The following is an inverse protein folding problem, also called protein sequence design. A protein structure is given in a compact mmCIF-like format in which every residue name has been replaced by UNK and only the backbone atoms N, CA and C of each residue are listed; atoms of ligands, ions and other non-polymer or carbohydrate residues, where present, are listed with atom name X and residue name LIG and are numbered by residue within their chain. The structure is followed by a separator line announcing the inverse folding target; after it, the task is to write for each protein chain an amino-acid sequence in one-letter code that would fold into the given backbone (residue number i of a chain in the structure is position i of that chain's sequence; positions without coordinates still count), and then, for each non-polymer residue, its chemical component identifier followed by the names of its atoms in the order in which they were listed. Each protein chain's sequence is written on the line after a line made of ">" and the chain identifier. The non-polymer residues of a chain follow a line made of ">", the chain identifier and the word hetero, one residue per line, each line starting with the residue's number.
data_IF_024670789477
#
_entry.id   IF_024670789477
#
_cell.length_a   1.000
_cell.length_b   1.000
_cell.length_c   1.000
_cell.angle_alpha   90.00
_cell.angle_beta   90.00
_cell.angle_gamma   90.00
#
_symmetry.space_group_name_H-M   'P 1'
#
loop_
_entity.id
_entity.type
_entity.pdbx_description
1 polymer ?
#
# COMPACT_ATOMS: atom_id res chain seq x y z
N UNK A 1 38.10 32.68 21.11
CA UNK A 1 36.64 32.42 21.16
C UNK A 1 35.74 32.31 19.52
N UNK A 2 35.89 31.31 19.03
CA UNK A 2 34.33 31.55 18.13
C UNK A 2 34.08 29.66 18.17
N UNK A 3 34.11 28.92 19.04
CA UNK A 3 33.66 27.83 18.67
C UNK A 3 32.04 27.09 18.86
N UNK A 4 31.43 28.08 19.82
CA UNK A 4 30.28 28.44 20.70
C UNK A 4 29.13 28.44 19.29
N UNK A 5 29.24 29.19 18.61
CA UNK A 5 28.27 29.58 17.57
C UNK A 5 28.09 28.26 16.37
N UNK A 6 29.37 27.59 16.17
CA UNK A 6 28.91 26.14 15.17
C UNK A 6 27.90 25.28 15.68
N UNK A 7 28.43 25.12 16.90
CA UNK A 7 27.24 24.03 17.49
C UNK A 7 25.75 24.64 17.23
N UNK A 8 25.38 25.77 17.55
CA UNK A 8 24.02 26.17 17.64
C UNK A 8 23.38 26.29 16.02
N UNK A 9 24.18 26.53 15.28
CA UNK A 9 23.90 26.44 14.09
C UNK A 9 23.71 25.12 13.40
N UNK A 10 24.50 24.28 13.50
CA UNK A 10 24.01 22.62 13.36
C UNK A 10 22.44 21.96 14.37
N UNK A 11 22.11 22.38 15.53
CA UNK A 11 20.94 22.16 15.57
C UNK A 11 20.08 22.79 15.33
N UNK A 12 20.10 23.75 15.51
CA UNK A 12 19.10 24.56 14.50
C UNK A 12 18.74 24.26 13.13
N UNK A 13 19.60 23.71 11.98
CA UNK A 13 19.42 23.29 10.58
C UNK A 13 18.94 21.96 11.01
N UNK A 14 19.31 21.19 12.35
CA UNK A 14 18.80 19.51 12.43
C UNK A 14 17.56 19.66 12.67
N UNK A 15 16.71 20.88 13.61
CA UNK A 15 15.36 21.06 14.10
C UNK A 15 14.84 21.26 13.07
N UNK A 16 14.99 22.40 12.22
CA UNK A 16 14.20 22.61 10.99
C UNK A 16 14.08 21.39 9.84
N UNK A 17 15.48 20.31 9.68
CA UNK A 17 15.23 19.76 8.97
C UNK A 17 14.13 18.54 9.30
N UNK A 18 14.12 18.63 10.47
CA UNK A 18 12.78 17.37 11.20
C UNK A 18 11.51 18.31 11.13
N UNK A 19 11.32 19.31 11.55
CA UNK A 19 9.96 20.30 10.93
C UNK A 19 9.10 20.25 9.90
N UNK A 20 9.89 20.48 8.93
CA UNK A 20 9.45 20.86 7.28
C UNK A 20 8.92 19.29 7.22
N UNK A 21 8.99 18.28 6.95
CA UNK A 21 8.44 17.34 6.85
C UNK A 21 7.47 16.88 7.47
N UNK A 22 7.28 16.75 8.50
CA UNK A 22 6.36 17.04 9.34
C UNK A 22 5.30 18.16 8.99
N UNK A 23 5.68 19.35 8.88
CA UNK A 23 4.49 20.34 8.25
C UNK A 23 3.56 19.72 6.63
N UNK A 24 4.95 19.34 5.82
CA UNK A 24 4.51 18.82 4.62
C UNK A 24 3.28 17.70 5.02
N UNK A 25 3.86 16.86 5.56
CA UNK A 25 2.72 15.38 5.23
C UNK A 25 1.73 15.17 6.39
N UNK A 26 1.14 16.80 7.20
CA UNK A 26 0.74 17.02 7.65
C UNK A 26 -0.49 17.82 6.48
N UNK A 27 0.07 18.91 5.55
CA UNK A 27 -0.49 19.33 4.88
C UNK A 27 -1.03 18.00 3.56
N UNK A 28 -0.40 17.54 3.03
CA UNK A 28 -0.76 16.32 2.65
C UNK A 28 -1.69 15.43 3.52
N UNK A 29 -1.74 15.35 4.44
CA UNK A 29 -2.97 13.92 5.04
C UNK A 29 -3.99 14.97 5.09
N UNK A 30 -4.28 16.37 5.18
CA UNK A 30 -5.67 17.16 5.10
C UNK A 30 -5.87 17.40 3.91
N UNK A 31 -5.36 17.83 3.13
CA UNK A 31 -5.51 18.29 1.49
C UNK A 31 -6.28 16.75 0.91
N UNK A 32 -5.51 15.81 0.96
CA UNK A 32 -5.71 14.46 0.44
C UNK A 32 -7.23 13.74 0.80
N UNK A 33 -7.38 13.74 2.32
CA UNK A 33 -8.91 13.54 2.92
C UNK A 33 -9.99 14.59 2.88
N UNK A 34 -9.87 16.21 2.50
CA UNK A 34 -10.64 17.04 1.94
C UNK A 34 -10.84 16.77 0.35
N UNK A 35 -10.21 16.91 -0.49
CA UNK A 35 -9.93 17.06 -1.67
C UNK A 35 -11.12 15.44 -2.21
N UNK A 36 -10.34 14.33 -1.59
CA UNK A 36 -10.92 12.94 -1.67
C UNK A 36 -11.97 13.02 -1.47
N UNK A 37 -12.56 13.36 -0.06
CA UNK A 37 -13.95 13.25 0.16
C UNK A 37 -14.79 14.25 -0.83
N UNK A 38 -14.71 15.10 -1.08
CA UNK A 38 -15.19 15.95 -1.96
C UNK A 38 -15.47 15.21 -3.18
N UNK A 39 -14.72 14.30 -3.68
CA UNK A 39 -14.46 13.42 -5.29
C UNK A 39 -15.80 12.34 -4.52
N UNK A 40 -15.79 12.40 -3.51
CA UNK A 40 -16.60 10.84 -3.00
C UNK A 40 -17.45 10.88 -2.85
N UNK A 41 -18.09 12.04 -2.57
CA UNK A 41 -19.34 12.36 -2.17
C UNK A 41 -19.83 13.41 -3.40
N UNK A 42 -19.42 13.83 -3.90
CA UNK A 42 -19.84 14.77 -5.70
C UNK A 42 -19.57 13.93 -6.80
N UNK A 43 -18.70 13.15 -6.85
CA UNK A 43 -18.24 12.35 -8.28
C UNK A 43 -19.13 11.02 -8.36
N UNK A 44 -19.42 10.70 -9.42
CA UNK A 44 -20.30 9.80 -10.05
C UNK A 44 -19.03 8.61 -10.24
N UNK A 45 -18.84 7.71 -8.89
CA UNK A 45 -17.63 6.88 -9.13
C UNK A 45 -17.79 5.65 -9.52
N UNK A 46 -19.11 4.98 -9.72
CA UNK A 46 -19.34 3.97 -10.41
C UNK A 46 -18.74 3.31 -11.72
N UNK A 47 -18.03 4.26 -12.33
CA UNK A 47 -17.44 4.27 -13.48
C UNK A 47 -15.70 4.63 -13.47
N UNK A 48 -15.38 4.14 -12.43
CA UNK A 48 -14.06 4.11 -12.30
C UNK A 48 -13.59 2.39 -12.75
N UNK A 49 -13.22 2.35 -13.63
CA UNK A 49 -12.32 0.92 -14.00
C UNK A 49 -13.04 -0.25 -13.42
N UNK A 50 -11.76 -0.73 -12.61
CA UNK A 50 -12.43 -2.25 -12.09
C UNK A 50 -13.06 -1.96 -10.99
N UNK A 51 -13.83 -0.92 -10.76
CA UNK A 51 -14.23 -0.52 -9.24
C UNK A 51 -15.45 -1.10 -8.96
N UNK A 52 -16.11 -1.62 -9.73
CA UNK A 52 -17.36 -2.41 -9.26
C UNK A 52 -16.88 -3.86 -8.95
N UNK A 53 -15.93 -3.98 -9.44
CA UNK A 53 -15.15 -5.71 -9.54
C UNK A 53 -14.70 -5.75 -7.91
N UNK A 54 -13.61 -4.72 -7.71
CA UNK A 54 -13.19 -4.81 -6.31
C UNK A 54 -14.22 -4.44 -5.26
N UNK A 55 -15.64 -3.60 -5.73
CA UNK A 55 -16.77 -3.74 -4.50
C UNK A 55 -17.02 -5.04 -4.71
N UNK A 56 -17.16 -5.54 -5.51
CA UNK A 56 -17.94 -7.00 -5.72
C UNK A 56 -17.64 -8.26 -4.39
N UNK A 57 -15.34 -7.67 -4.65
CA UNK A 57 -14.63 -8.89 -3.90
C UNK A 57 -15.16 -8.26 -2.42
N UNK A 58 -14.55 -6.86 -2.32
CA UNK A 58 -15.27 -6.30 -0.53
C UNK A 58 -16.36 -7.26 -0.29
N UNK A 59 -17.91 -7.17 -1.03
CA UNK A 59 -18.88 -7.99 -0.16
C UNK A 59 -19.13 -9.42 -0.25
N UNK A 60 -17.93 -9.96 -1.11
CA UNK A 60 -17.63 -11.44 -0.98
C UNK A 60 -16.58 -11.80 -0.10
N UNK A 61 -15.82 -10.95 0.34
CA UNK A 61 -15.35 -10.96 1.63
C UNK A 61 -15.70 -10.85 2.83
N UNK A 62 -16.52 -9.62 3.07
CA UNK A 62 -17.62 -9.60 3.54
C UNK A 62 -18.40 -10.39 4.11
N UNK A 63 -19.36 -11.12 3.59
CA UNK A 63 -19.72 -12.76 3.86
C UNK A 63 -19.09 -13.49 4.08
N UNK A 64 -17.69 -13.63 4.44
CA UNK A 64 -17.02 -14.72 5.10
C UNK A 64 -16.21 -15.77 3.74
N UNK A 65 -16.66 -15.11 2.50
CA UNK A 65 -15.85 -16.12 1.65
C UNK A 65 -14.84 -15.51 0.77
N UNK A 66 -13.84 -16.02 2.01
CA UNK A 66 -12.00 -15.78 1.62
C UNK A 66 -11.63 -16.16 0.58
N UNK A 67 -11.69 -17.45 0.14
CA UNK A 67 -11.01 -17.80 -1.22
C UNK A 67 -12.15 -18.13 -2.45
N UNK A 68 -12.26 -17.07 -2.95
CA UNK A 68 -13.24 -17.04 -3.60
C UNK A 68 -13.57 -18.40 -4.74
N UNK A 69 -14.63 -18.79 -4.98
CA UNK A 69 -15.17 -20.26 -5.87
C UNK A 69 -15.77 -19.13 -6.80
N UNK A 70 -15.86 -20.39 -8.35
CA UNK A 70 -16.70 -20.42 -9.30
C UNK A 70 -18.05 -20.17 -9.34
N UNK A 71 -18.95 -19.82 -10.41
CA UNK A 71 -20.07 -19.71 -9.56
C UNK A 71 -20.77 -21.37 -10.51
N UNK A 72 -21.34 -21.52 -9.69
CA UNK A 72 -22.17 -22.72 -10.56
C UNK A 72 -23.10 -22.52 -11.60
N UNK A 73 -23.67 -21.68 -12.33
CA UNK A 73 -24.56 -21.01 -13.03
C UNK A 73 -23.39 -20.46 -14.53
N UNK A 74 -21.96 -19.56 -13.71
CA UNK A 74 -21.41 -19.53 -14.62
C UNK A 74 -20.22 -20.23 -14.30
N UNK A 75 -19.63 -21.43 -15.17
CA UNK A 75 -18.50 -22.26 -14.00
C UNK A 75 -17.42 -21.63 -14.94
N UNK A 76 -16.44 -20.76 -15.31
CA UNK A 76 -15.61 -20.07 -15.96
C UNK A 76 -15.58 -18.60 -15.22
N UNK A 77 -16.44 -18.33 -14.60
CA UNK A 77 -16.34 -17.01 -14.32
C UNK A 77 -16.93 -16.82 -12.50
N UNK A 78 -16.15 -15.70 -11.81
CA UNK A 78 -16.37 -15.57 -10.05
C UNK A 78 -17.22 -14.30 -10.76
N UNK A 79 -18.51 -14.79 -9.63
CA UNK A 79 -19.61 -13.50 -9.98
C UNK A 79 -19.89 -13.02 -8.53
N UNK A 80 -20.72 -12.09 -8.66
CA UNK A 80 -21.44 -11.05 -7.30
C UNK A 80 -22.70 -11.12 -7.85
N UNK A 81 -23.48 -11.04 -7.99
CA UNK A 81 -25.01 -10.71 -8.41
C UNK A 81 -25.38 -9.57 -7.09
N UNK A 82 -25.19 -8.20 -7.51
CA UNK A 82 -26.49 -6.93 -6.89
C UNK A 82 -27.58 -6.31 -7.72
N UNK A 83 -28.70 -6.45 -7.24
CA UNK A 83 -30.29 -5.95 -7.57
C UNK A 83 -30.37 -6.40 -9.33
N UNK A 84 -29.96 -7.78 -9.31
CA UNK A 84 -30.14 -8.58 -10.99
C UNK A 84 -29.01 -7.83 -11.79
N UNK A 85 -28.10 -7.24 -11.34
CA UNK A 85 -26.57 -7.10 -12.13
C UNK A 85 -25.56 -8.22 -11.78
N UNK A 86 -24.96 -8.85 -12.76
CA UNK A 86 -24.15 -9.68 -12.88
C UNK A 86 -22.30 -8.76 -12.74
N UNK A 87 -21.93 -8.98 -11.55
CA UNK A 87 -20.53 -8.65 -12.05
C UNK A 87 -19.85 -9.63 -11.48
N UNK A 88 -18.40 -9.49 -13.28
CA UNK A 88 -17.68 -10.72 -13.11
C UNK A 88 -16.19 -10.06 -12.22
N UNK A 89 -15.51 -10.62 -11.76
CA UNK A 89 -14.41 -10.47 -10.58
C UNK A 89 -12.93 -11.01 -10.74
N UNK A 90 -13.23 -11.85 -11.75
CA UNK A 90 -11.70 -12.96 -11.64
C UNK A 90 -10.51 -12.16 -11.20
N UNK A 91 -10.12 -11.61 -12.06
CA UNK A 91 -8.85 -10.53 -12.00
C UNK A 91 -8.92 -9.95 -10.21
N UNK A 92 -9.94 -9.53 -9.90
CA UNK A 92 -9.78 -8.84 -8.53
C UNK A 92 -10.04 -10.16 -7.78
N UNK A 93 -10.98 -11.21 -7.60
CA UNK A 93 -10.82 -12.01 -7.08
C UNK A 93 -9.36 -12.99 -5.84
N UNK A 94 -8.53 -12.39 -6.73
CA UNK A 94 -6.77 -13.05 -6.76
C UNK A 94 -6.17 -12.50 -5.88
N UNK A 95 -6.87 -11.34 -5.98
CA UNK A 95 -6.15 -10.11 -4.45
C UNK A 95 -6.72 -10.71 -3.07
N UNK A 96 -5.40 -10.33 -2.66
CA UNK A 96 -5.42 -11.08 -1.24
C UNK A 96 -6.91 -9.86 -0.11
N UNK A 97 -7.24 -10.54 0.85
CA UNK A 97 -8.02 -9.53 1.76
C UNK A 97 -7.21 -8.44 2.19
N UNK A 98 -6.19 -8.54 2.66
CA UNK A 98 -5.45 -7.68 3.53
C UNK A 98 -5.47 -6.43 2.25
N UNK A 99 -5.75 -6.18 1.47
CA UNK A 99 -5.40 -5.17 0.30
C UNK A 99 -6.97 -4.48 0.43
N UNK A 100 -8.05 -4.79 0.99
CA UNK A 100 -8.70 -4.61 1.35
C UNK A 100 -9.79 -4.21 2.80
N UNK A 101 -8.36 -4.31 3.66
CA UNK A 101 -8.64 -4.34 5.16
C UNK A 101 -9.04 -2.82 5.64
N UNK A 102 -9.51 -1.93 5.23
CA UNK A 102 -9.99 -0.71 5.54
C UNK A 102 -11.59 -0.86 5.20
N UNK A 103 -11.69 -1.13 4.29
CA UNK A 103 -13.39 -1.76 3.98
C UNK A 103 -13.66 -2.62 4.83
N UNK A 104 -12.83 -3.69 4.93
CA UNK A 104 -13.50 -4.63 6.18
C UNK A 104 -14.07 -4.93 7.45
N UNK A 105 -12.73 -3.75 7.88
CA UNK A 105 -12.99 -3.15 9.02
C UNK A 105 -14.01 -1.92 9.29
N UNK A 106 -14.17 -1.12 8.56
CA UNK A 106 -15.55 -0.02 9.01
C UNK A 106 -16.39 -0.48 7.34
N UNK A 107 -17.41 -1.33 8.09
CA UNK A 107 -18.46 -2.01 7.59
C UNK A 107 -19.20 -0.87 6.78
N UNK A 108 -19.97 -0.72 5.93
CA UNK A 108 -20.51 0.18 5.63
C UNK A 108 -20.49 0.31 3.62
N UNK A 109 -21.59 1.37 3.41
CA UNK A 109 -21.61 1.16 1.89
C UNK A 109 -20.48 1.92 1.24
N UNK A 110 -20.73 2.17 -0.26
CA UNK A 110 -19.47 2.00 -0.74
C UNK A 110 -18.48 3.08 -0.43
N UNK A 111 -19.27 4.49 -0.18
CA UNK A 111 -18.94 5.51 0.22
C UNK A 111 -18.06 5.59 1.80
N UNK A 112 -18.80 4.75 2.66
CA UNK A 112 -18.04 4.80 4.15
C UNK A 112 -16.74 3.93 3.33
N UNK A 113 -16.62 2.78 3.00
CA UNK A 113 -15.34 2.20 2.33
C UNK A 113 -14.70 2.95 1.48
N UNK A 114 -15.05 3.72 0.79
CA UNK A 114 -14.06 4.60 0.75
C UNK A 114 -13.51 5.90 1.14
N UNK A 115 -14.07 6.59 1.88
CA UNK A 115 -13.47 7.35 3.10
C UNK A 115 -12.78 6.35 4.20
N UNK A 116 -13.13 5.12 4.36
CA UNK A 116 -12.11 4.34 5.50
C UNK A 116 -10.60 4.25 4.30
N UNK A 117 -11.14 3.55 3.24
CA UNK A 117 -9.82 3.40 2.54
C UNK A 117 -8.85 4.87 2.48
N UNK A 118 -9.44 5.64 2.13
CA UNK A 118 -8.70 7.24 1.49
C UNK A 118 -7.96 7.59 2.90
N UNK A 119 -8.60 7.35 4.33
CA UNK A 119 -8.36 8.15 5.47
C UNK A 119 -6.75 6.89 5.92
N UNK A 120 -7.21 5.71 5.48
CA UNK A 120 -5.76 4.62 5.66
C UNK A 120 -4.58 5.22 4.90
N UNK A 121 -4.83 5.03 3.63
CA UNK A 121 -3.89 4.68 2.72
C UNK A 121 -3.39 6.29 2.68
N UNK A 122 -3.97 7.29 2.82
CA UNK A 122 -3.63 8.73 2.91
C UNK A 122 -2.48 8.91 4.24
N UNK A 123 -3.07 8.19 5.43
CA UNK A 123 -2.24 7.86 6.85
C UNK A 123 -1.52 7.42 6.72
N UNK A 124 -1.11 6.57 5.73
CA UNK A 124 0.07 5.60 5.89
C UNK A 124 1.40 6.33 4.42
N UNK A 125 0.85 7.10 3.51
CA UNK A 125 1.77 7.88 2.49
C UNK A 125 1.85 9.29 3.50
N UNK A 126 1.36 9.92 4.16
CA UNK A 126 1.94 11.08 5.51
C UNK A 126 3.01 10.22 6.17
N UNK A 127 2.49 9.13 6.77
CA UNK A 127 3.81 8.36 7.45
C UNK A 127 5.25 8.95 6.58
N UNK A 128 4.88 7.72 5.70
CA UNK A 128 6.15 7.69 4.39
C UNK A 128 6.94 9.22 4.47
N UNK A 129 6.26 10.35 3.99
CA UNK A 129 6.72 11.76 3.68
C UNK A 129 7.39 12.21 5.07
N UNK A 130 6.92 12.08 6.21
CA UNK A 130 7.66 12.49 7.70
C UNK A 130 8.37 11.10 8.01
N UNK A 131 8.70 9.91 7.64
CA UNK A 131 10.54 9.55 7.59
C UNK A 131 10.75 9.34 6.76
N UNK A 132 10.93 10.35 4.96
CA UNK A 132 11.76 9.78 3.94
C UNK A 132 12.63 11.05 4.15
N UNK A 133 12.54 11.53 4.94
CA UNK A 133 14.27 12.82 5.70
C UNK A 133 14.17 13.57 4.23
N UNK A 134 15.52 13.92 4.09
CA UNK A 134 15.75 14.41 2.50
C UNK A 134 14.97 13.99 1.48
N UNK A 135 14.56 13.04 1.02
CA UNK A 135 13.79 12.14 0.17
C UNK A 135 11.95 12.71 0.28
N UNK A 136 11.50 13.09 1.00
CA UNK A 136 10.47 13.47 1.61
C UNK A 136 9.43 13.92 0.52
N UNK A 137 10.30 15.19 -0.15
CA UNK A 137 9.56 15.79 -1.51
C UNK A 137 9.95 14.62 -2.64
N UNK A 138 10.72 13.88 -3.10
CA UNK A 138 10.41 12.73 -4.31
C UNK A 138 8.82 12.24 -3.69
N UNK A 139 8.75 11.53 -2.74
CA UNK A 139 7.97 10.54 -1.73
C UNK A 139 6.42 11.14 -1.89
N UNK A 140 6.48 12.82 -1.67
CA UNK A 140 4.96 13.51 -2.08
C UNK A 140 5.12 13.94 -3.53
N UNK A 141 6.34 13.95 -4.58
CA UNK A 141 6.12 14.07 -6.03
C UNK A 141 5.10 12.87 -6.33
N UNK A 142 5.65 11.44 -5.75
CA UNK A 142 5.28 10.34 -6.49
C UNK A 142 3.10 9.84 -5.62
N UNK A 143 3.10 10.32 -4.79
CA UNK A 143 1.60 10.58 -3.84
C UNK A 143 0.92 11.71 -4.53
N UNK A 144 1.42 12.60 -5.23
CA UNK A 144 0.21 13.53 -5.77
C UNK A 144 0.06 13.60 -7.30
N UNK A 145 1.02 12.51 -7.74
CA UNK A 145 0.43 12.00 -9.22
C UNK A 145 -1.05 11.08 -9.12
N UNK A 146 -1.65 12.04 -10.21
CA UNK A 146 -2.90 11.85 -10.88
C UNK A 146 -3.31 10.38 -10.31
N UNK A 147 -2.61 9.23 -10.77
CA UNK A 147 -2.96 7.68 -10.51
C UNK A 147 -2.09 6.96 -9.67
N UNK A 148 -1.84 7.61 -8.42
CA UNK A 148 -1.59 7.53 -7.05
C UNK A 148 -2.48 8.01 -6.31
N UNK A 149 -2.84 9.52 -6.54
CA UNK A 149 -4.06 10.05 -5.90
C UNK A 149 -5.37 9.51 -5.80
N UNK A 150 -5.98 9.53 -7.16
CA UNK A 150 -7.23 8.63 -7.81
C UNK A 150 -6.87 7.26 -7.28
N UNK A 151 -5.85 6.50 -7.58
CA UNK A 151 -6.01 5.01 -7.04
C UNK A 151 -6.80 4.78 -5.39
N UNK A 152 -6.23 6.23 -4.84
CA UNK A 152 -6.18 6.00 -3.18
C UNK A 152 -7.35 5.97 -2.55
N UNK A 153 -8.44 6.73 -3.38
CA UNK A 153 -9.56 7.69 -2.96
C UNK A 153 -10.62 6.63 -2.85
N UNK A 154 -10.60 5.31 -4.04
CA UNK A 154 -11.88 4.66 -3.68
C UNK A 154 -11.28 2.87 -3.15
N UNK A 155 -12.51 1.97 -2.94
CA UNK A 155 -11.89 1.13 -2.08
C UNK A 155 -11.02 -0.55 -3.01
N UNK A 156 -10.01 0.17 -3.71
CA UNK A 156 -9.31 -0.72 -4.93
C UNK A 156 -8.45 -0.87 -3.90
N UNK A 157 -7.97 -2.41 -4.22
CA UNK A 157 -6.64 -2.91 -4.05
C UNK A 157 -5.25 -1.88 -4.50
N UNK A 158 -5.38 -1.03 -5.29
CA UNK A 158 -3.95 -0.19 -5.61
C UNK A 158 -3.95 0.90 -4.36
N UNK A 159 -4.78 1.35 -3.98
CA UNK A 159 -5.12 2.40 -2.74
C UNK A 159 -3.96 1.68 -1.40
N UNK A 160 -4.00 0.50 -1.17
CA UNK A 160 -3.56 -0.07 0.12
C UNK A 160 -2.12 -0.55 -0.84
N UNK A 161 -1.89 -1.42 -2.50
CA UNK A 161 -0.54 -1.34 -2.55
C UNK A 161 0.28 -0.12 -2.47
N UNK A 162 -0.14 1.13 -3.41
CA UNK A 162 0.58 2.09 -3.62
C UNK A 162 1.04 2.44 -2.20
N UNK A 163 0.26 2.59 -1.40
CA UNK A 163 0.32 3.19 -0.02
C UNK A 163 1.84 2.20 0.84
N UNK A 164 1.32 1.45 1.03
CA UNK A 164 2.49 0.27 1.75
C UNK A 164 3.31 0.18 0.59
N UNK A 165 3.73 0.26 -0.54
CA UNK A 165 4.97 0.34 -1.14
C UNK A 165 5.76 1.87 -0.92
N UNK A 166 4.88 3.19 -1.09
CA UNK A 166 5.82 3.97 -0.85
C UNK A 166 5.83 4.16 0.71
N UNK A 167 5.40 3.41 1.90
CA UNK A 167 5.85 3.04 3.10
C UNK A 167 7.11 2.68 3.15
N UNK A 168 7.22 1.73 2.82
CA UNK A 168 8.33 0.67 2.61
C UNK A 168 9.33 1.19 2.20
N UNK A 169 9.41 1.71 1.07
CA UNK A 169 10.54 2.43 0.50
C UNK A 169 11.02 3.54 1.47
N UNK A 170 10.03 4.94 1.90
CA UNK A 170 10.48 5.51 2.96
C UNK A 170 11.10 4.61 4.18
N UNK A 171 10.58 3.60 4.67
CA UNK A 171 11.49 3.29 5.85
C UNK A 171 12.72 2.64 5.55
N UNK A 172 13.14 1.90 4.10
CA UNK A 172 14.09 1.49 3.52
C UNK A 172 15.32 2.81 3.84
N UNK A 173 14.64 4.04 2.95
CA UNK A 173 15.60 5.21 3.24
C UNK A 173 15.32 6.40 4.42
N UNK A 174 14.57 5.84 5.32
CA UNK A 174 14.95 6.72 6.50
C UNK A 174 16.28 5.60 7.22
N UNK A 175 15.92 4.42 7.14
CA UNK A 175 17.23 3.48 7.47
C UNK A 175 18.71 3.76 7.11
N UNK A 176 18.39 3.92 5.57
CA UNK A 176 19.72 4.49 4.72
C UNK A 176 20.49 6.04 5.20
N UNK A 177 19.30 7.10 5.77
CA UNK A 177 19.80 8.39 6.28
C UNK A 177 20.36 8.13 7.81
N UNK A 178 19.86 7.24 8.23
CA UNK A 178 20.04 7.22 9.68
C UNK A 178 21.78 6.73 9.70
N UNK A 179 22.34 7.67 10.71
CA UNK A 179 23.76 7.47 11.70
C UNK A 179 24.27 6.22 12.19
N UNK A 180 24.92 5.57 12.23
CA UNK A 180 25.27 4.33 12.74
C UNK A 180 24.75 3.13 12.27
N UNK A 181 24.93 1.83 12.79
CA UNK A 181 24.78 0.56 12.38
C UNK A 181 22.93 0.18 12.40
N UNK A 182 22.87 -1.07 11.48
CA UNK A 182 21.66 -1.88 11.40
C UNK A 182 21.72 -2.44 12.52
N UNK A 183 20.70 -2.69 13.17
CA UNK A 183 20.39 -3.54 14.12
C UNK A 183 19.04 -4.60 13.42
N UNK A 184 19.16 -5.53 14.89
CA UNK A 184 18.32 -6.91 14.48
C UNK A 184 16.71 -6.04 14.22
N UNK A 185 16.39 -5.41 15.23
CA UNK A 185 14.82 -5.05 15.29
C UNK A 185 14.64 -4.25 13.92
N UNK A 186 15.47 -3.65 13.09
CA UNK A 186 15.51 -2.71 12.02
C UNK A 186 14.71 -4.32 10.91
N UNK A 187 15.43 -4.93 11.12
CA UNK A 187 15.31 -6.85 10.09
C UNK A 187 14.11 -6.73 10.50
N UNK A 188 13.39 -6.97 11.73
CA UNK A 188 12.30 -8.00 12.33
C UNK A 188 11.18 -6.33 11.95
N UNK A 189 11.20 -5.09 11.90
CA UNK A 189 10.33 -4.35 10.86
C UNK A 189 10.20 -4.57 9.81
N UNK A 190 11.24 -4.68 8.59
CA UNK A 190 11.16 -4.92 7.40
C UNK A 190 10.86 -6.33 6.86
N UNK A 191 11.48 -7.43 8.11
CA UNK A 191 10.27 -8.65 7.39
C UNK A 191 9.02 -8.23 7.30
N UNK A 192 8.03 -7.78 8.41
CA UNK A 192 6.86 -7.55 8.90
C UNK A 192 6.37 -6.69 7.56
N UNK A 193 6.78 -5.68 7.48
CA UNK A 193 6.46 -4.61 6.67
C UNK A 193 6.46 -5.45 4.66
N UNK A 194 7.63 -6.49 4.65
CA UNK A 194 7.56 -7.01 3.99
C UNK A 194 6.48 -8.26 3.23
N UNK A 195 6.15 -9.06 4.43
CA UNK A 195 5.03 -10.09 5.24
C UNK A 195 3.74 -9.31 4.01
N UNK A 196 3.29 -8.40 4.56
CA UNK A 196 2.12 -7.17 4.31
C UNK A 196 3.06 -7.04 2.84
N UNK A 197 3.73 -6.70 2.54
CA UNK A 197 4.08 -6.30 0.80
C UNK A 197 3.72 -7.46 0.18
N UNK A 198 4.09 -9.02 0.39
CA UNK A 198 3.55 -9.93 -0.12
C UNK A 198 2.21 -10.27 -0.71
N UNK A 199 1.52 -9.73 0.29
CA UNK A 199 -0.12 -9.56 0.58
C UNK A 199 -0.90 -8.60 -0.55
N UNK A 200 0.06 -7.53 -0.99
CA UNK A 200 -0.36 -6.64 -2.05
C UNK A 200 -0.52 -7.22 -3.47
N UNK A 201 -0.68 -6.53 -4.73
CA UNK A 201 0.15 -6.63 -6.06
C UNK A 201 1.25 -7.55 -5.96
N UNK A 202 1.16 -8.91 -6.89
CA UNK A 202 2.40 -9.59 -6.72
C UNK A 202 3.23 -8.43 -7.48
N UNK A 203 2.48 -7.77 -8.51
CA UNK A 203 3.44 -7.38 -9.56
C UNK A 203 4.59 -6.46 -8.62
N UNK A 204 4.10 -5.58 -7.14
CA UNK A 204 4.71 -4.96 -6.41
C UNK A 204 5.50 -5.43 -5.33
N UNK A 205 5.70 -6.94 -5.35
CA UNK A 205 6.48 -7.49 -4.18
C UNK A 205 8.06 -7.25 -4.80
N UNK A 206 8.03 -6.90 -5.90
CA UNK A 206 9.34 -6.65 -6.34
C UNK A 206 10.38 -5.53 -5.71
N UNK A 207 9.45 -4.78 -5.04
CA UNK A 207 9.91 -3.22 -4.47
C UNK A 207 10.46 -3.96 -2.80
N UNK A 208 10.58 -4.82 -2.79
CA UNK A 208 11.02 -5.80 -1.47
C UNK A 208 11.89 -5.75 -1.46
N UNK A 209 13.01 -6.11 -2.77
CA UNK A 209 14.03 -5.95 -3.45
C UNK A 209 15.22 -4.48 -2.80
N UNK A 210 14.31 -3.71 -2.92
CA UNK A 210 14.87 -2.33 -2.05
C UNK A 210 15.81 -2.40 -0.80
N UNK A 211 15.57 -3.21 -0.16
CA UNK A 211 16.04 -3.87 0.90
C UNK A 211 17.91 -4.14 0.72
N UNK A 212 17.84 -4.12 -0.48
CA UNK A 212 19.35 -4.58 -0.34
C UNK A 212 19.93 -3.05 -0.64
N UNK A 213 19.34 -2.06 -0.54
CA UNK A 213 19.92 -0.57 -0.75
C UNK A 213 20.41 -0.09 0.59
N UNK A 214 20.50 -1.22 1.64
CA UNK A 214 21.23 -1.10 3.10
C UNK A 214 22.23 -1.95 3.00
N UNK A 215 22.80 -2.59 2.18
CA UNK A 215 23.97 -3.32 2.26
C UNK A 215 25.33 -2.59 2.64
N UNK A 216 25.37 -1.43 2.01
CA UNK A 216 26.47 -0.24 2.31
C UNK A 216 26.43 0.22 3.78
N UNK A 217 25.51 0.19 4.40
CA UNK A 217 25.52 0.07 5.76
C UNK A 217 25.78 -0.64 7.01
N UNK A 218 26.21 -2.24 6.44
CA UNK A 218 27.12 -2.48 7.35
C UNK A 218 27.73 -3.46 6.72
N UNK A 219 28.83 -4.06 7.60
CA UNK A 219 30.26 -4.78 7.65
C UNK A 219 29.78 -5.84 7.71
N UNK A 220 29.50 -6.04 8.57
CA UNK A 220 28.62 -7.32 9.60
C UNK A 220 28.14 -8.21 8.40
N UNK A 221 28.97 -9.09 8.16
CA UNK A 221 28.11 -10.25 7.09
C UNK A 221 27.03 -11.19 7.33
N UNK A 222 26.94 -11.26 8.95
CA UNK A 222 25.36 -11.72 9.62
C UNK A 222 24.46 -10.82 9.12
N UNK A 223 24.49 -9.58 9.21
CA UNK A 223 23.69 -8.82 9.27
C UNK A 223 23.36 -8.41 7.74
N UNK A 224 24.40 -8.51 6.69
CA UNK A 224 24.44 -8.60 5.48
C UNK A 224 22.90 -9.65 5.00
N UNK A 225 23.45 -10.96 5.13
CA UNK A 225 22.66 -12.08 5.31
C UNK A 225 21.56 -11.74 5.59
N UNK A 226 21.04 -11.61 6.87
CA UNK A 226 20.28 -11.35 7.40
C UNK A 226 19.34 -10.03 6.70
N UNK A 227 19.35 -9.09 5.37
CA UNK A 227 18.84 -8.27 5.06
C UNK A 227 18.16 -9.45 3.43
N UNK A 228 18.30 -10.63 3.57
CA UNK A 228 17.60 -11.63 2.72
C UNK A 228 16.11 -12.02 3.45
N UNK A 229 16.21 -11.97 4.52
CA UNK A 229 15.70 -12.71 5.11
C UNK A 229 13.76 -11.67 4.94
N UNK A 230 13.74 -10.81 4.68
CA UNK A 230 12.67 -9.50 4.36
C UNK A 230 12.88 -10.04 3.02
N UNK A 231 13.35 -10.53 2.32
CA UNK A 231 12.83 -10.69 0.65
C UNK A 231 12.69 -12.03 0.92
N UNK A 232 12.73 -12.83 1.60
CA UNK A 232 12.15 -14.47 1.85
C UNK A 232 10.62 -14.13 2.54
N UNK A 233 10.56 -13.49 3.10
CA UNK A 233 9.53 -13.21 3.79
C UNK A 233 8.39 -12.77 3.26
N UNK A 234 8.87 -11.69 2.03
CA UNK A 234 7.59 -11.78 1.34
C UNK A 234 7.16 -12.18 -0.21
N UNK A 235 8.38 -13.09 -0.20
CA UNK A 235 7.63 -14.08 -1.60
C UNK A 235 7.08 -15.43 -0.97
N UNK A 236 7.58 -15.71 0.48
CA UNK A 236 6.91 -16.45 1.27
C UNK A 236 5.55 -16.55 1.28
N UNK A 237 5.24 -15.32 1.70
CA UNK A 237 3.55 -14.71 2.11
C UNK A 237 2.94 -14.77 0.57
N UNK A 238 3.48 -14.02 -0.32
CA UNK A 238 2.46 -14.06 -1.82
C UNK A 238 2.38 -15.36 -2.39
N UNK A 239 3.42 -16.10 -2.35
CA UNK A 239 3.87 -17.89 -2.66
C UNK A 239 2.39 -18.27 -1.80
N UNK A 240 2.10 -18.37 -0.74
CA UNK A 240 1.30 -18.84 0.45
C UNK A 240 -0.35 -18.52 -0.22
N UNK A 241 -0.15 -17.06 -0.47
CA UNK A 241 -1.74 -16.70 -0.93
C UNK A 241 -1.86 -17.09 -2.65
N UNK A 242 -0.77 -17.28 -3.33
CA UNK A 242 -1.24 -17.63 -4.74
C UNK A 242 -1.66 -18.95 -5.12
N UNK A 243 -0.46 -20.08 -3.90
CA UNK A 243 -0.88 -21.58 -3.98
C UNK A 243 -2.72 -21.65 -3.49
N UNK A 244 -3.39 -20.81 -2.36
CA UNK A 244 -4.99 -20.85 -2.40
C UNK A 244 -6.08 -20.47 -3.39
N UNK A 245 -4.59 -19.66 -4.39
CA UNK A 245 -5.62 -18.84 -5.46
C UNK A 245 -5.21 -19.52 -7.23
N UNK A 246 -4.37 -20.77 -6.93
CA UNK A 246 -4.14 -21.01 -8.28
C UNK A 246 -4.85 -21.36 -9.22
N UNK A 247 -6.53 -22.16 -8.73
CA UNK A 247 -7.24 -22.29 -9.01
C UNK A 247 -8.13 -21.53 -10.29
N UNK A 248 -7.99 -19.99 -9.76
CA UNK A 248 -8.66 -19.15 -10.47
C UNK A 248 -7.43 -18.68 -11.78
N UNK A 249 -8.61 -19.32 -12.84
CA UNK A 249 -7.72 -18.98 -14.20
C UNK A 249 -7.93 -17.76 -14.34
N UNK A 250 -6.99 -16.69 -14.58
CA UNK A 250 -7.25 -14.85 -14.80
C UNK A 250 -7.24 -15.38 -16.35
N UNK A 251 -8.53 -15.09 -16.48
CA UNK A 251 -9.63 -15.39 -18.05
C UNK A 251 -8.67 -14.14 -19.28
N UNK A 252 -8.51 -14.71 -19.79
CA UNK A 252 -7.39 -14.43 -20.98
C UNK A 252 -8.21 -12.97 -21.90
N UNK A 253 -9.46 -13.59 -21.69
CA UNK A 253 -10.23 -12.58 -23.14
C UNK A 253 -11.90 -11.77 -22.28
N UNK A 254 -11.80 -10.65 -22.70
CA UNK A 254 -13.09 -10.34 -22.12
C UNK A 254 -14.15 -10.66 -23.17
N UNK A 255 -14.57 -11.87 -22.56
CA UNK A 255 -16.18 -11.91 -23.72
C UNK A 255 -17.08 -11.18 -23.24
N UNK A 256 -17.35 -10.43 -23.85
CA UNK A 256 -18.96 -9.38 -23.67
C UNK A 256 -20.18 -10.39 -23.40
N UNK A 257 -20.25 -10.71 -22.49
CA UNK A 257 -21.45 -11.37 -21.81
C UNK A 257 -22.96 -10.06 -22.57
N UNK A 258 -22.81 -10.50 -23.54
CA UNK A 258 -24.34 -9.51 -24.36
C UNK A 258 -25.43 -10.00 -23.76
#
# INVERSE_FOLDING_TARGET
>A
MPQHYSGERRQYRRELRLSVPSCISLLYWIGSIVIGSVIIFWGKYHCFNDGAAHWARILQLRSGEIIPSFSKEYPEWIVYSEHGKIITFNNTAVNSPFVYFPSLIFRGDFRISSIATLICAASLIAVAIRIAGCYANIILAIAVLPTTFFGMIFPTADAITNSFSLLFIAVVLCLYQRDGALHFRHIVLLCVLSIMLGQVKITCSIIVLFVFFLLPKTTDKKMKVSLSLPVLCAFTSMWLWRMKTSHIAVAPNRVSLQ
#
